data_IF_182577859778
#
_entry.id   IF_182577859778
#
_cell.length_a   1.000
_cell.length_b   1.000
_cell.length_c   1.000
_cell.angle_alpha   90.00
_cell.angle_beta   90.00
_cell.angle_gamma   90.00
#
_symmetry.space_group_name_H-M   'P 1'
#
loop_
_entity.id
_entity.type
_entity.pdbx_description
1 polymer ?
#
# COMPACT_ATOMS: atom_id res chain seq x y z
N UNK A 1 -45.84 10.19 -40.74
CA UNK A 1 -47.13 9.75 -41.33
C UNK A 1 -47.73 9.19 -40.61
N UNK A 2 -48.83 9.47 -39.55
CA UNK A 2 -49.26 10.59 -39.75
C UNK A 2 -49.42 11.09 -38.38
N UNK A 3 -49.16 12.97 -38.11
CA UNK A 3 -49.48 13.90 -37.27
C UNK A 3 -49.96 14.36 -38.03
N UNK A 4 -51.36 15.21 -37.71
CA UNK A 4 -52.28 15.47 -38.49
C UNK A 4 -53.68 15.29 -38.77
N UNK A 5 -55.23 15.11 -37.84
CA UNK A 5 -55.90 15.46 -38.35
C UNK A 5 -56.97 15.79 -37.27
N UNK A 6 -57.25 16.73 -37.31
CA UNK A 6 -58.66 17.14 -36.67
C UNK A 6 -58.59 17.61 -35.02
N UNK A 7 -58.05 18.66 -34.77
CA UNK A 7 -58.43 19.70 -33.52
C UNK A 7 -59.60 20.31 -34.85
N UNK A 8 -60.97 19.86 -34.33
CA UNK A 8 -61.86 20.59 -34.47
C UNK A 8 -63.15 19.87 -34.21
N UNK A 9 -63.82 20.02 -32.81
CA UNK A 9 -65.32 19.87 -32.27
C UNK A 9 -65.00 20.04 -30.53
N UNK A 10 -65.41 21.36 -30.24
CA UNK A 10 -66.27 21.37 -28.55
C UNK A 10 -65.61 22.66 -28.40
N UNK A 11 -65.68 23.68 -29.43
CA UNK A 11 -66.80 25.48 -28.67
C UNK A 11 -67.92 25.29 -29.32
N UNK A 12 -68.77 24.90 -28.42
CA UNK A 12 -70.33 25.48 -28.45
C UNK A 12 -70.51 24.63 -27.05
N UNK A 13 -70.64 24.92 -25.77
CA UNK A 13 -71.85 25.95 -25.18
C UNK A 13 -71.42 26.34 -23.73
N UNK A 14 -71.48 27.66 -23.05
CA UNK A 14 -70.90 28.13 -21.55
C UNK A 14 -71.91 27.51 -20.69
N UNK A 15 -71.50 26.48 -19.75
CA UNK A 15 -71.77 26.24 -18.71
C UNK A 15 -71.08 25.05 -17.69
N UNK A 16 -69.89 25.34 -17.40
CA UNK A 16 -69.03 24.43 -15.96
C UNK A 16 -67.40 25.65 -15.64
N UNK A 17 -67.60 26.97 -15.80
CA UNK A 17 -66.68 27.44 -15.82
C UNK A 17 -66.24 27.44 -14.24
N UNK A 18 -66.31 26.73 -12.83
CA UNK A 18 -66.22 27.13 -11.70
C UNK A 18 -65.70 25.21 -11.19
N UNK A 19 -65.53 24.50 -12.02
CA UNK A 19 -64.78 23.41 -11.20
C UNK A 19 -63.24 22.96 -11.74
N UNK A 20 -62.90 23.88 -12.43
CA UNK A 20 -61.83 23.62 -13.60
C UNK A 20 -60.71 24.08 -12.88
N UNK A 21 -61.09 25.14 -11.95
CA UNK A 21 -59.75 26.06 -11.10
C UNK A 21 -59.23 25.51 -9.97
N UNK A 22 -59.80 24.11 -9.58
CA UNK A 22 -59.26 23.67 -8.36
C UNK A 22 -58.57 22.03 -8.40
N UNK A 23 -58.63 21.47 -9.98
CA UNK A 23 -57.85 20.94 -10.49
C UNK A 23 -56.25 21.28 -10.95
N UNK A 24 -56.27 22.26 -11.25
CA UNK A 24 -54.93 23.11 -11.92
C UNK A 24 -53.92 23.62 -10.69
N UNK A 25 -54.05 23.53 -9.46
CA UNK A 25 -53.39 23.96 -8.31
C UNK A 25 -52.62 22.56 -7.86
N UNK A 26 -53.06 21.15 -8.23
CA UNK A 26 -52.60 20.47 -7.71
C UNK A 26 -51.41 19.87 -8.22
N UNK A 27 -51.22 20.47 -10.09
CA UNK A 27 -50.37 19.62 -11.06
C UNK A 27 -49.01 21.05 -11.19
N UNK A 28 -48.76 21.77 -10.24
CA UNK A 28 -47.85 22.57 -10.41
C UNK A 28 -46.69 22.72 -9.66
N UNK A 29 -46.96 22.24 -8.41
CA UNK A 29 -46.26 22.25 -7.32
C UNK A 29 -45.50 20.71 -7.11
N UNK A 30 -45.26 19.82 -7.63
CA UNK A 30 -44.28 19.04 -8.21
C UNK A 30 -43.49 19.34 -8.53
N UNK A 31 -42.58 20.15 -8.37
CA UNK A 31 -41.26 20.63 -8.76
C UNK A 31 -40.21 19.73 -8.79
N UNK A 32 -40.08 18.86 -9.06
CA UNK A 32 -39.11 18.08 -9.51
C UNK A 32 -38.07 19.18 -9.58
N UNK A 33 -37.35 19.87 -8.43
CA UNK A 33 -35.95 19.78 -8.24
C UNK A 33 -35.26 18.42 -8.44
N UNK A 34 -35.44 18.47 -10.32
CA UNK A 34 -34.01 17.77 -10.68
C UNK A 34 -32.91 18.96 -10.43
N UNK A 35 -32.22 19.34 -9.30
CA UNK A 35 -31.15 19.55 -8.89
C UNK A 35 -30.03 19.14 -10.04
N UNK A 36 -29.66 19.88 -10.63
CA UNK A 36 -28.37 19.54 -11.81
C UNK A 36 -27.44 19.12 -10.81
N UNK A 37 -27.55 18.07 -10.05
CA UNK A 37 -26.15 17.40 -9.35
C UNK A 37 -25.20 17.53 -10.28
N UNK A 38 -23.58 18.28 -9.48
CA UNK A 38 -22.74 18.34 -10.35
C UNK A 38 -22.01 17.11 -10.27
N UNK A 39 -22.17 16.83 -11.72
CA UNK A 39 -21.32 15.09 -11.95
C UNK A 39 -20.01 14.68 -11.98
N UNK A 40 -19.22 16.48 -12.25
CA UNK A 40 -17.92 16.17 -12.05
C UNK A 40 -16.96 17.29 -11.12
N UNK A 41 -16.47 17.02 -10.59
CA UNK A 41 -15.00 17.57 -9.31
C UNK A 41 -13.89 17.71 -10.04
N UNK A 42 -13.64 18.58 -10.27
CA UNK A 42 -11.93 18.80 -9.91
C UNK A 42 -11.70 19.10 -8.56
N UNK A 43 -10.54 18.54 -8.31
CA UNK A 43 -9.78 18.69 -6.96
C UNK A 43 -8.26 18.94 -7.30
N UNK A 44 -8.02 19.81 -6.47
CA UNK A 44 -6.52 20.05 -6.09
C UNK A 44 -5.98 19.01 -5.42
N UNK A 45 -4.90 18.83 -4.78
CA UNK A 45 -4.28 17.78 -4.42
C UNK A 45 -3.02 18.20 -3.69
N UNK A 46 -2.83 18.30 -2.92
CA UNK A 46 -1.54 19.31 -2.24
C UNK A 46 -0.36 17.95 -1.68
N UNK A 47 0.83 18.13 -1.94
CA UNK A 47 1.83 17.34 -1.31
C UNK A 47 1.81 16.77 0.18
N UNK A 48 1.61 15.70 0.61
CA UNK A 48 1.73 15.10 2.32
C UNK A 48 3.05 13.93 2.61
N UNK A 49 3.76 14.21 3.20
CA UNK A 49 4.39 13.10 3.38
C UNK A 49 4.36 12.77 5.39
N UNK A 50 5.19 11.52 5.42
CA UNK A 50 5.47 11.05 6.90
C UNK A 50 5.75 12.41 7.95
N UNK A 51 5.91 13.16 8.03
CA UNK A 51 6.19 13.93 8.90
C UNK A 51 5.24 14.98 9.40
N UNK A 52 4.10 14.66 8.52
CA UNK A 52 2.79 15.14 8.76
C UNK A 52 2.34 14.69 10.05
N UNK A 53 2.68 13.90 10.89
CA UNK A 53 1.74 12.88 12.15
C UNK A 53 1.18 11.97 11.32
N UNK A 54 0.65 11.76 10.24
CA UNK A 54 0.11 10.36 9.39
C UNK A 54 0.83 9.63 8.90
N UNK A 55 0.04 8.38 9.64
CA UNK A 55 0.57 6.48 9.19
C UNK A 55 0.75 6.36 7.40
N UNK A 56 2.06 6.57 7.36
CA UNK A 56 2.15 6.13 5.42
C UNK A 56 0.93 5.07 4.86
N UNK A 57 0.84 5.39 3.86
CA UNK A 57 0.02 4.64 3.18
C UNK A 57 0.90 3.53 2.71
N UNK A 58 0.33 2.24 2.62
CA UNK A 58 1.31 1.20 2.41
C UNK A 58 1.41 1.92 0.45
N UNK A 59 2.50 1.73 0.29
CA UNK A 59 2.62 1.68 -1.57
C UNK A 59 3.85 0.52 -1.64
N UNK A 60 3.28 -0.15 -3.49
CA UNK A 60 4.26 -0.82 -3.43
C UNK A 60 5.20 -0.63 -3.36
N UNK A 61 6.56 -1.66 -3.10
CA UNK A 61 7.64 -1.92 -2.82
C UNK A 61 8.36 -1.91 -4.36
N UNK A 62 9.16 -1.08 -4.87
CA UNK A 62 10.54 -0.96 -5.87
C UNK A 62 11.25 -1.73 -5.72
N UNK A 63 12.16 -2.85 -6.48
CA UNK A 63 13.23 -3.72 -6.45
C UNK A 63 13.93 -3.22 -7.43
N UNK A 64 15.26 -2.76 -6.92
CA UNK A 64 16.62 -2.61 -7.31
C UNK A 64 17.36 -3.15 -7.41
N UNK A 65 17.97 -3.55 -8.72
CA UNK A 65 19.91 -4.01 -8.87
C UNK A 65 20.61 -3.42 -8.20
N UNK A 66 21.38 -3.97 -7.63
CA UNK A 66 23.08 -3.44 -7.14
C UNK A 66 24.11 -4.29 -7.89
N UNK A 67 24.81 -3.10 -8.13
CA UNK A 67 25.96 -3.41 -9.69
C UNK A 67 27.31 -2.54 -8.40
N UNK A 68 28.40 -3.44 -8.44
CA UNK A 68 29.82 -3.30 -7.70
C UNK A 68 29.83 -1.90 -8.81
N UNK A 69 30.26 -0.72 -8.10
CA UNK A 69 31.02 0.81 -8.16
C UNK A 69 31.85 0.68 -9.41
N UNK A 70 32.68 -0.53 -9.22
CA UNK A 70 34.16 -0.27 -10.02
C UNK A 70 33.68 -1.28 -11.44
N UNK A 71 32.53 -2.04 -11.52
CA UNK A 71 32.03 -2.46 -13.23
C UNK A 71 30.98 -1.66 -13.66
N UNK A 72 31.11 -0.56 -12.99
CA UNK A 72 29.83 0.68 -14.20
C UNK A 72 30.92 1.04 -14.94
N UNK A 73 30.76 1.01 -16.44
CA UNK A 73 31.50 1.17 -17.54
C UNK A 73 32.34 2.74 -17.62
N UNK A 74 30.68 3.45 -17.37
CA UNK A 74 31.74 5.22 -16.88
C UNK A 74 32.27 5.30 -16.01
N UNK A 75 33.31 5.46 -15.22
CA UNK A 75 34.18 5.57 -14.29
C UNK A 75 33.01 6.55 -13.54
N UNK A 76 32.78 6.27 -11.99
CA UNK A 76 32.33 7.50 -11.08
C UNK A 76 33.48 7.69 -10.26
N UNK A 77 33.09 9.25 -9.48
CA UNK A 77 33.90 9.50 -8.50
C UNK A 77 33.57 9.37 -7.27
N UNK A 78 33.60 8.44 -6.59
CA UNK A 78 33.39 8.30 -5.39
C UNK A 78 33.93 8.61 -4.37
N UNK A 79 33.20 9.29 -3.07
CA UNK A 79 33.69 10.07 -1.88
C UNK A 79 35.14 8.79 -1.20
N UNK A 80 36.34 9.27 -1.10
CA UNK A 80 37.11 8.88 -0.67
C UNK A 80 37.47 7.45 0.81
N UNK A 81 37.15 6.56 0.85
CA UNK A 81 37.13 5.29 1.75
C UNK A 81 37.86 3.97 1.51
N UNK A 82 39.06 4.19 1.76
CA UNK A 82 40.07 3.13 1.23
C UNK A 82 39.69 1.76 1.68
N UNK A 83 38.90 0.72 0.66
CA UNK A 83 38.28 -0.32 1.60
C UNK A 83 36.97 -0.26 1.29
N UNK A 84 36.16 0.72 1.05
CA UNK A 84 34.77 0.38 1.84
C UNK A 84 34.01 -0.44 0.09
N UNK A 85 33.18 -1.58 0.85
CA UNK A 85 31.84 -1.94 -0.30
C UNK A 85 31.58 -0.70 -0.98
N UNK A 86 31.47 -0.72 -2.32
CA UNK A 86 30.76 -0.14 -2.97
C UNK A 86 30.23 -0.03 -3.57
N UNK A 87 28.31 -0.55 -3.79
CA UNK A 87 26.95 -0.87 -4.38
C UNK A 87 26.54 0.43 -5.35
N UNK A 88 26.54 0.53 -6.82
CA UNK A 88 25.59 1.18 -7.09
C UNK A 88 24.28 0.69 -7.68
N UNK A 89 22.97 1.48 -7.70
CA UNK A 89 21.45 1.58 -8.46
C UNK A 89 20.98 2.95 -8.97
N UNK A 90 20.18 2.52 -9.92
CA UNK A 90 19.63 3.94 -10.49
C UNK A 90 17.96 3.41 -10.42
N UNK A 91 17.60 4.92 -9.79
CA UNK A 91 16.47 4.88 -9.79
C UNK A 91 15.68 6.13 -11.04
N UNK A 92 15.07 5.69 -11.28
CA UNK A 92 14.04 6.18 -12.64
C UNK A 92 12.37 6.80 -12.68
N UNK A 93 12.78 7.88 -12.02
CA UNK A 93 11.68 8.68 -12.43
C UNK A 93 11.18 9.20 -13.46
N UNK A 94 9.99 9.74 -13.50
CA UNK A 94 8.75 10.78 -14.78
C UNK A 94 8.58 9.67 -15.59
N UNK A 95 7.85 10.30 -16.65
CA UNK A 95 7.38 9.38 -18.03
C UNK A 95 8.48 9.15 -18.62
N UNK A 96 8.61 7.98 -19.09
CA UNK A 96 9.84 7.28 -20.16
C UNK A 96 11.56 8.00 -19.53
N UNK A 97 11.53 8.08 -18.10
CA UNK A 97 12.79 7.66 -17.36
C UNK A 97 12.86 9.51 -17.57
N UNK A 98 12.61 10.36 -17.47
CA UNK A 98 13.03 11.87 -17.52
C UNK A 98 13.71 12.06 -16.39
N UNK A 99 14.14 11.57 -15.24
CA UNK A 99 15.10 11.61 -13.75
C UNK A 99 15.56 10.59 -14.20
N UNK A 100 17.26 10.15 -13.99
CA UNK A 100 18.02 8.91 -13.81
C UNK A 100 18.66 9.63 -12.04
N UNK A 101 18.13 8.73 -11.30
CA UNK A 101 19.22 9.40 -10.24
C UNK A 101 20.42 8.07 -9.83
N UNK A 102 21.46 8.19 -9.96
CA UNK A 102 22.82 6.70 -9.09
C UNK A 102 22.35 7.37 -7.72
N UNK A 103 22.08 5.85 -6.89
CA UNK A 103 22.52 5.89 -5.76
C UNK A 103 23.80 5.07 -5.50
N UNK A 104 24.25 5.29 -4.69
CA UNK A 104 25.55 4.76 -4.06
C UNK A 104 25.95 4.35 -2.61
N UNK A 105 25.17 3.01 -2.51
CA UNK A 105 25.57 2.56 -1.00
C UNK A 105 26.77 1.93 -0.80
N UNK A 106 27.50 2.93 0.71
CA UNK A 106 29.09 2.32 1.24
C UNK A 106 28.60 2.19 2.46
N UNK A 107 29.88 0.81 2.72
CA UNK A 107 29.91 0.59 4.48
C UNK A 107 31.45 0.86 4.15
N UNK A 108 31.98 1.14 5.77
CA UNK A 108 33.12 1.28 6.52
C UNK A 108 34.10 -0.25 5.83
N UNK A 109 34.95 -0.75 5.66
CA UNK A 109 36.17 -1.80 5.96
C UNK A 109 35.42 -2.69 7.09
N UNK A 110 35.01 -2.20 8.29
CA UNK A 110 34.52 -2.91 9.40
C UNK A 110 33.41 -3.14 9.51
N UNK A 111 32.79 -2.65 8.97
CA UNK A 111 31.27 -2.51 8.67
C UNK A 111 30.44 -3.21 7.63
N UNK A 112 29.92 -4.35 8.10
CA UNK A 112 29.42 -5.58 7.01
C UNK A 112 28.13 -4.46 6.33
N UNK A 113 27.42 -3.64 7.11
CA UNK A 113 26.39 -3.24 6.75
C UNK A 113 26.92 -1.65 6.03
N UNK A 114 26.23 -1.35 4.89
CA UNK A 114 26.04 0.01 4.59
C UNK A 114 25.23 0.83 5.68
N UNK A 115 26.41 1.68 5.68
CA UNK A 115 25.75 2.87 7.07
C UNK A 115 25.91 4.24 6.13
N UNK A 116 25.91 4.61 4.37
CA UNK A 116 25.96 5.75 3.77
C UNK A 116 25.74 5.34 2.88
N UNK A 117 24.45 6.05 2.28
CA UNK A 117 23.86 6.26 0.98
C UNK A 117 23.99 7.66 0.54
N UNK A 118 25.22 7.57 -0.74
CA UNK A 118 25.22 9.16 -2.02
C UNK A 118 23.86 8.98 -3.09
N UNK A 119 23.37 10.11 -2.97
CA UNK A 119 22.81 10.39 -4.13
C UNK A 119 23.69 11.18 -4.92
N UNK A 120 23.65 10.70 -6.48
CA UNK A 120 24.38 11.54 -8.00
C UNK A 120 23.26 12.98 -8.17
N UNK A 121 22.78 13.94 -7.22
CA UNK A 121 21.84 14.75 -7.42
C UNK A 121 21.95 15.70 -8.60
N UNK A 122 23.66 16.11 -9.63
CA UNK A 122 23.29 16.44 -10.41
C UNK A 122 23.88 16.14 -12.00
N UNK A 123 23.53 14.64 -11.70
CA UNK A 123 23.85 13.75 -12.95
C UNK A 123 25.04 13.78 -13.31
N UNK A 124 26.17 14.12 -12.74
CA UNK A 124 27.91 14.18 -13.67
C UNK A 124 28.76 13.07 -12.75
N UNK A 125 28.13 11.89 -11.78
CA UNK A 125 28.31 10.86 -11.49
C UNK A 125 29.58 11.08 -10.29
N UNK A 126 29.76 12.15 -10.40
CA UNK A 126 30.59 12.38 -8.94
C UNK A 126 30.02 13.42 -7.72
N UNK A 127 29.45 11.82 -6.81
CA UNK A 127 29.54 11.77 -5.69
C UNK A 127 30.20 12.76 -4.58
N UNK A 128 31.03 13.55 -4.71
CA UNK A 128 32.24 13.52 -4.19
C UNK A 128 31.35 15.33 -3.82
N UNK A 129 30.86 15.81 -5.02
CA UNK A 129 30.13 17.38 -5.02
C UNK A 129 28.58 17.35 -4.66
N UNK A 130 27.99 16.54 -3.89
CA UNK A 130 26.36 16.06 -4.05
C UNK A 130 26.05 16.39 -2.75
N UNK A 131 26.99 16.62 -1.37
CA UNK A 131 26.93 16.73 -0.31
C UNK A 131 27.13 15.44 0.75
N UNK A 132 26.37 15.48 1.93
CA UNK A 132 26.85 14.26 2.89
C UNK A 132 25.72 13.38 2.45
N UNK A 133 26.70 12.10 2.30
CA UNK A 133 25.17 10.76 2.75
C UNK A 133 24.33 10.79 3.80
N UNK A 134 23.44 10.17 2.83
CA UNK A 134 22.15 9.56 4.07
C UNK A 134 22.67 8.57 5.11
N UNK A 135 22.56 8.87 6.35
CA UNK A 135 23.09 7.81 7.29
C UNK A 135 21.80 6.89 7.66
N UNK A 136 22.52 5.26 7.85
CA UNK A 136 21.58 4.41 8.60
C UNK A 136 20.93 4.76 9.62
N UNK A 137 19.55 4.28 9.78
CA UNK A 137 18.94 4.68 10.87
C UNK A 137 19.81 3.16 12.29
N UNK A 138 20.29 2.16 11.52
CA UNK A 138 20.67 1.37 12.13
C UNK A 138 20.16 0.56 12.69
N UNK A 139 18.70 0.04 11.82
CA UNK A 139 17.56 -1.05 13.03
C UNK A 139 17.68 -2.27 12.34
N UNK A 140 18.80 -2.62 13.13
CA UNK A 140 18.67 -4.08 13.60
C UNK A 140 17.39 -5.44 13.57
N UNK A 141 16.74 -5.65 13.49
CA UNK A 141 15.41 -6.22 13.80
C UNK A 141 15.81 -8.10 14.07
N UNK A 142 16.10 -7.91 15.10
CA UNK A 142 16.01 -9.34 15.53
C UNK A 142 15.09 -10.38 15.14
N UNK A 143 13.95 -10.08 15.54
CA UNK A 143 12.53 -11.03 14.60
C UNK A 143 12.83 -11.51 13.23
N UNK A 144 12.71 -12.76 13.37
CA UNK A 144 13.29 -12.99 12.09
C UNK A 144 14.36 -13.81 11.85
N UNK A 145 15.64 -13.20 12.46
CA UNK A 145 17.32 -13.39 12.08
C UNK A 145 17.59 -12.50 10.81
N UNK A 146 16.50 -11.53 10.73
CA UNK A 146 16.87 -10.64 9.20
C UNK A 146 17.88 -9.69 9.48
N UNK A 147 18.85 -9.13 8.44
CA UNK A 147 19.85 -8.40 8.74
C UNK A 147 19.30 -7.53 7.40
N UNK A 148 19.36 -5.85 7.94
CA UNK A 148 19.09 -5.35 7.30
C UNK A 148 19.56 -3.60 7.32
N UNK A 149 19.77 -2.68 6.58
CA UNK A 149 20.06 -1.27 6.70
C UNK A 149 18.68 -0.68 5.93
N UNK A 150 18.24 -0.09 6.83
CA UNK A 150 17.25 1.45 6.80
C UNK A 150 18.51 2.71 6.33
N UNK A 151 17.48 3.18 4.95
CA UNK A 151 18.01 4.84 5.07
C UNK A 151 16.42 4.95 4.88
N UNK A 152 15.88 5.82 6.21
CA UNK A 152 15.14 6.58 5.75
C UNK A 152 14.59 7.68 5.36
N UNK A 153 13.76 8.38 5.05
CA UNK A 153 13.95 10.11 4.49
C UNK A 153 14.18 10.47 3.45
N UNK A 154 14.62 9.91 2.75
CA UNK A 154 15.64 9.79 1.12
C UNK A 154 14.85 10.76 0.47
N UNK A 155 15.50 12.00 0.06
CA UNK A 155 14.96 13.24 -0.59
C UNK A 155 15.69 13.25 -1.87
N UNK A 156 14.95 12.47 -2.99
CA UNK A 156 15.49 12.23 -4.16
C UNK A 156 14.93 13.83 -5.06
N UNK A 157 15.96 14.69 -5.88
CA UNK A 157 15.79 15.88 -6.39
C UNK A 157 14.95 15.72 -7.57
N UNK A 158 13.66 15.87 -7.45
CA UNK A 158 13.06 15.31 -9.08
C UNK A 158 11.65 16.57 -9.00
N UNK A 159 12.05 17.47 -9.92
CA UNK A 159 11.51 18.18 -10.14
C UNK A 159 10.06 18.03 -10.79
N UNK A 160 8.93 18.62 -10.45
CA UNK A 160 7.66 18.43 -11.04
C UNK A 160 7.29 19.49 -11.92
N UNK A 161 7.36 18.87 -13.45
CA UNK A 161 7.05 20.13 -14.08
C UNK A 161 5.95 20.18 -14.84
N UNK A 162 5.11 21.46 -14.53
CA UNK A 162 4.09 21.70 -15.38
C UNK A 162 4.06 22.76 -16.42
N UNK A 163 4.34 22.24 -17.74
CA UNK A 163 4.67 23.50 -18.62
C UNK A 163 5.68 24.79 -18.63
N UNK A 164 5.72 25.51 -17.93
CA UNK A 164 6.75 26.51 -17.64
C UNK A 164 7.00 26.22 -16.41
N UNK A 165 5.93 25.93 -15.48
CA UNK A 165 6.23 26.22 -13.56
C UNK A 165 7.00 24.63 -13.44
N UNK A 166 7.73 25.19 -12.52
CA UNK A 166 8.88 24.02 -11.91
C UNK A 166 8.02 24.12 -10.10
N UNK A 167 7.83 22.50 -9.65
CA UNK A 167 7.53 22.56 -8.11
C UNK A 167 8.38 21.45 -7.89
N UNK A 168 9.69 22.46 -6.31
CA UNK A 168 10.36 21.54 -5.34
C UNK A 168 9.28 20.49 -4.85
N UNK A 169 9.42 19.35 -4.92
CA UNK A 169 8.49 18.99 -4.10
C UNK A 169 9.69 17.46 -4.50
N UNK A 170 10.54 17.03 -3.51
CA UNK A 170 11.53 15.86 -3.68
C UNK A 170 10.48 14.47 -3.96
N UNK A 171 10.93 13.40 -4.52
CA UNK A 171 10.69 12.36 -3.91
C UNK A 171 11.22 11.30 -2.87
N UNK A 172 10.33 11.96 -2.04
CA UNK A 172 10.51 11.32 -0.60
C UNK A 172 10.24 9.75 -0.50
N UNK A 173 11.46 8.81 -0.07
CA UNK A 173 11.87 7.40 -0.05
C UNK A 173 12.11 6.65 1.03
N UNK A 174 12.40 5.35 1.44
CA UNK A 174 12.67 4.73 1.88
C UNK A 174 13.23 3.77 1.24
N UNK A 175 14.67 3.55 1.87
CA UNK A 175 15.95 2.71 1.26
C UNK A 175 15.97 1.57 2.08
N UNK A 176 16.23 -0.09 1.61
CA UNK A 176 16.17 -0.94 2.60
C UNK A 176 17.50 -2.09 1.67
N UNK A 177 18.34 -2.24 2.48
CA UNK A 177 19.16 -3.65 2.06
C UNK A 177 19.19 -4.27 2.76
N UNK A 178 18.54 -5.50 2.44
CA UNK A 178 18.59 -7.06 3.04
C UNK A 178 19.83 -7.74 2.97
N UNK A 179 20.38 -8.28 4.08
CA UNK A 179 21.54 -8.82 3.94
C UNK A 179 21.51 -10.49 4.18
N UNK A 180 21.34 -11.64 3.37
CA UNK A 180 20.45 -12.89 3.05
C UNK A 180 22.02 -13.42 3.71
N UNK A 181 21.63 -14.17 4.78
CA UNK A 181 23.34 -15.21 5.18
C UNK A 181 24.26 -14.02 5.76
N UNK A 182 24.18 -13.11 5.79
CA UNK A 182 25.48 -12.17 6.08
C UNK A 182 25.98 -12.01 5.06
N UNK A 183 25.46 -12.30 3.83
CA UNK A 183 26.05 -11.63 2.37
C UNK A 183 26.14 -10.26 1.89
N UNK A 184 26.75 -9.77 0.77
CA UNK A 184 26.42 -8.62 0.36
C UNK A 184 24.57 -8.24 -0.50
N UNK A 185 24.13 -7.22 -0.63
CA UNK A 185 22.64 -7.77 -0.96
C UNK A 185 22.35 -7.12 -2.37
N UNK A 186 22.34 -8.36 -3.44
CA UNK A 186 21.75 -8.06 -4.43
C UNK A 186 21.27 -7.09 -5.23
N UNK A 187 20.21 -6.49 -4.53
CA UNK A 187 18.72 -5.55 -4.86
C UNK A 187 19.06 -4.70 -3.00
N UNK A 188 18.45 -3.76 -3.71
CA UNK A 188 17.55 -3.04 -2.37
C UNK A 188 15.88 -2.80 -2.70
N UNK A 189 15.49 -2.02 -1.42
CA UNK A 189 14.19 -1.89 -1.90
C UNK A 189 13.54 -0.32 -1.63
N UNK A 190 12.88 0.13 -2.44
CA UNK A 190 12.55 1.85 -2.30
C UNK A 190 11.13 1.50 -2.17
N UNK A 191 10.44 2.10 -1.24
CA UNK A 191 9.32 2.57 -0.65
C UNK A 191 8.95 4.49 -0.83
N UNK A 192 8.37 4.41 -1.43
CA UNK A 192 7.88 6.03 -1.64
C UNK A 192 6.85 6.14 -0.45
N UNK A 193 7.77 7.38 0.19
CA UNK A 193 7.20 7.47 1.52
C UNK A 193 6.18 9.42 1.62
N UNK A 194 5.59 9.43 0.37
CA UNK A 194 4.73 10.74 0.09
C UNK A 194 3.26 10.57 -0.36
N UNK A 195 2.44 11.11 -0.61
CA UNK A 195 1.26 10.85 -1.31
C UNK A 195 0.64 12.23 -1.44
N UNK A 196 -0.39 12.87 -2.14
CA UNK A 196 -1.39 13.74 -3.09
C UNK A 196 -3.03 13.39 -2.41
N UNK A 197 -3.40 14.67 -1.51
CA UNK A 197 -4.70 14.54 -0.76
C UNK A 197 -5.11 15.73 -1.21
N UNK A 198 -6.85 16.35 -1.54
CA UNK A 198 -7.24 17.10 -1.21
C UNK A 198 -8.93 16.94 -1.44
N UNK A 199 -9.43 18.20 -0.61
CA UNK A 199 -10.83 18.11 -0.05
C UNK A 199 -11.67 18.81 -1.32
N UNK A 200 -13.51 18.34 -1.01
CA UNK A 200 -13.77 18.89 -1.99
C UNK A 200 -15.56 18.51 -1.37
N UNK A 201 -16.34 19.70 -1.62
CA UNK A 201 -17.32 19.57 -1.01
C UNK A 201 -18.65 18.54 -2.31
N UNK A 202 -19.12 17.28 -1.53
CA UNK A 202 -20.31 16.86 -1.97
C UNK A 202 -21.78 16.73 -0.71
N UNK A 203 -22.53 17.25 -1.53
CA UNK A 203 -24.13 17.23 -0.74
C UNK A 203 -23.44 18.04 0.42
N UNK A 204 -23.93 17.58 1.74
CA UNK A 204 -23.68 18.66 3.08
C UNK A 204 -22.47 18.22 3.89
N UNK A 205 -21.68 16.81 2.89
CA UNK A 205 -20.85 16.46 3.18
C UNK A 205 -19.19 17.16 2.83
N UNK A 206 -17.91 17.14 3.88
CA UNK A 206 -16.68 16.93 3.38
C UNK A 206 -16.31 16.44 2.59
N UNK A 207 -15.73 15.62 1.26
CA UNK A 207 -14.72 14.55 1.18
C UNK A 207 -13.43 14.96 0.77
N UNK A 208 -12.72 13.74 1.26
CA UNK A 208 -11.19 13.99 0.83
C UNK A 208 -11.15 13.00 -0.02
N UNK A 209 -10.40 13.26 -1.22
CA UNK A 209 -9.77 12.02 -2.32
C UNK A 209 -8.00 12.70 -1.78
N UNK A 210 -7.46 11.25 -1.60
CA UNK A 210 -6.27 10.80 -2.00
C UNK A 210 -5.54 10.11 -3.11
N UNK A 211 -4.43 10.36 -3.31
CA UNK A 211 -3.97 9.12 -4.71
C UNK A 211 -2.47 8.80 -4.21
N UNK A 212 -2.06 7.67 -4.53
CA UNK A 212 -0.53 7.29 -4.12
C UNK A 212 0.25 6.60 -5.32
N UNK A 213 1.48 7.56 -6.08
CA UNK A 213 2.03 6.25 -7.05
C UNK A 213 2.51 4.77 -6.22
N UNK A 214 1.69 4.08 -6.64
CA UNK A 214 1.97 2.76 -6.14
C UNK A 214 3.28 2.02 -6.67
N UNK A 215 3.92 2.45 -7.99
CA UNK A 215 4.26 1.89 -8.64
C UNK A 215 5.89 2.62 -8.56
N UNK A 216 5.60 3.25 -7.83
CA UNK A 216 7.51 4.32 -7.48
C UNK A 216 7.78 4.94 -8.40
N UNK A 217 7.10 5.26 -9.72
CA UNK A 217 7.74 5.78 -11.22
C UNK A 217 7.75 7.29 -10.48
N UNK A 218 7.13 7.96 -9.70
CA UNK A 218 7.52 9.24 -9.99
C UNK A 218 6.00 9.96 -11.10
N UNK A 219 5.23 9.23 -11.39
CA UNK A 219 4.12 9.68 -12.60
C UNK A 219 3.16 9.38 -11.63
N UNK A 220 2.02 10.07 -11.56
CA UNK A 220 0.13 9.68 -11.12
C UNK A 220 -0.42 9.13 -12.36
N UNK A 221 -0.71 8.04 -12.76
CA UNK A 221 -1.68 7.74 -13.59
C UNK A 221 -2.56 6.67 -13.36
N UNK A 222 -3.05 6.02 -14.20
CA UNK A 222 -3.92 4.07 -14.25
C UNK A 222 -3.39 3.35 -13.29
N UNK A 223 -2.08 3.05 -12.92
CA UNK A 223 -1.33 2.13 -12.60
C UNK A 223 -1.65 1.81 -10.87
N UNK A 224 -1.81 3.54 -10.89
CA UNK A 224 -1.90 4.09 -9.51
C UNK A 224 -3.34 3.87 -8.30
N UNK A 225 -3.02 3.68 -7.33
CA UNK A 225 -4.11 3.84 -6.26
C UNK A 225 -4.66 5.06 -5.79
N UNK A 226 -6.06 5.19 -5.53
CA UNK A 226 -6.70 6.35 -5.19
C UNK A 226 -7.77 5.97 -4.01
N UNK A 227 -7.86 6.68 -3.31
CA UNK A 227 -9.18 6.75 -1.94
C UNK A 227 -10.03 7.94 -1.85
N UNK A 228 -11.33 7.63 -1.60
CA UNK A 228 -12.50 8.44 -1.82
C UNK A 228 -12.81 8.32 -0.56
N UNK A 229 -13.10 9.26 0.30
CA UNK A 229 -13.66 8.89 1.98
C UNK A 229 -14.19 10.35 2.61
N UNK A 230 -15.67 10.32 3.33
CA UNK A 230 -15.64 11.51 3.98
C UNK A 230 -14.79 12.19 4.97
N UNK A 231 -14.77 12.91 4.98
CA UNK A 231 -13.22 13.95 5.54
C UNK A 231 -13.67 13.48 7.40
N UNK A 232 -15.31 13.37 7.79
CA UNK A 232 -14.94 13.09 9.17
C UNK A 232 -14.39 11.65 9.76
N UNK A 233 -14.26 10.77 8.27
CA UNK A 233 -13.51 9.30 8.70
C UNK A 233 -12.44 9.53 9.22
N UNK A 234 -11.56 10.43 9.09
CA UNK A 234 -10.55 10.71 9.01
C UNK A 234 -9.71 10.50 10.24
N UNK A 235 -9.46 9.40 10.86
CA UNK A 235 -8.50 9.18 12.28
C UNK A 235 -7.50 9.67 12.12
N UNK A 236 -6.35 9.50 12.76
CA UNK A 236 -5.10 9.96 12.86
C UNK A 236 -4.68 8.80 11.75
N UNK A 237 -4.96 7.52 12.25
CA UNK A 237 -4.15 6.54 11.65
C UNK A 237 -4.55 5.58 10.24
N UNK A 238 -5.64 6.76 9.08
CA UNK A 238 -6.40 6.61 8.34
C UNK A 238 -5.75 6.56 7.54
N UNK A 239 -4.42 7.31 6.81
CA UNK A 239 -4.49 7.27 5.40
C UNK A 239 -3.05 6.20 5.47
N UNK A 240 -2.72 5.68 6.11
CA UNK A 240 -1.84 4.41 6.86
C UNK A 240 -1.89 3.22 5.75
N UNK A 241 -3.49 2.94 5.57
CA UNK A 241 -4.25 1.62 5.29
C UNK A 241 -4.69 1.22 3.94
N UNK A 242 -3.16 0.97 2.89
CA UNK A 242 -3.61 -0.19 1.52
C UNK A 242 -5.07 0.14 1.08
N UNK A 243 -5.90 -0.74 1.95
CA UNK A 243 -7.52 -0.85 1.86
C UNK A 243 -8.40 -0.03 1.37
N UNK A 244 -8.32 1.15 1.59
CA UNK A 244 -9.05 2.11 1.17
C UNK A 244 -8.47 2.47 0.02
N UNK A 245 -7.14 2.29 -0.33
CA UNK A 245 -6.53 2.81 -2.02
C UNK A 245 -6.89 1.67 -2.67
N UNK A 246 -7.82 1.84 -3.62
CA UNK A 246 -8.45 1.17 -4.86
C UNK A 246 -7.69 1.38 -5.81
N UNK A 247 -7.57 0.34 -6.32
CA UNK A 247 -6.73 0.79 -8.41
C UNK A 247 -7.53 1.38 -9.32
N UNK A 248 -7.22 2.38 -9.45
CA UNK A 248 -7.44 3.45 -10.75
C UNK A 248 -9.08 3.22 -11.19
N UNK A 249 -8.94 1.67 -11.60
CA UNK A 249 -9.93 0.71 -12.25
C UNK A 249 -11.21 0.84 -11.44
N UNK A 250 -11.36 0.68 -9.88
CA UNK A 250 -12.11 0.70 -8.86
C UNK A 250 -13.16 2.12 -9.05
N UNK A 251 -14.27 1.89 -8.49
CA UNK A 251 -14.82 3.34 -7.91
C UNK A 251 -14.44 3.27 -6.71
N UNK A 252 -14.75 4.89 -6.16
CA UNK A 252 -15.06 5.18 -5.00
C UNK A 252 -15.87 5.60 -4.49
N UNK A 253 -16.43 5.83 -3.49
CA UNK A 253 -17.75 5.81 -2.79
C UNK A 253 -17.69 6.84 -2.06
N UNK A 254 -18.66 7.87 -1.58
CA UNK A 254 -19.51 8.57 -1.14
C UNK A 254 -20.79 8.47 -0.88
N UNK A 255 -21.57 7.67 0.38
CA UNK A 255 -22.77 7.01 0.62
C UNK A 255 -23.02 6.09 -0.52
N UNK A 256 -23.93 5.98 -1.15
CA UNK A 256 -24.12 5.32 -2.41
C UNK A 256 -23.79 5.52 -3.68
N UNK A 257 -23.26 7.13 -3.32
CA UNK A 257 -22.67 7.07 -4.69
C UNK A 257 -21.38 6.85 -5.19
N UNK A 258 -21.46 6.51 -6.42
CA UNK A 258 -19.70 5.64 -6.93
C UNK A 258 -19.47 7.11 -7.40
N UNK A 259 -17.90 6.93 -7.66
CA UNK A 259 -16.66 7.78 -8.43
C UNK A 259 -16.03 6.99 -9.49
N UNK A 260 -15.28 7.69 -10.44
CA UNK A 260 -14.03 7.56 -11.05
C UNK A 260 -13.06 8.05 -10.77
N UNK A 261 -11.95 8.10 -11.22
CA UNK A 261 -11.27 8.81 -11.43
C UNK A 261 -11.02 9.32 -13.00
N UNK A 262 -11.66 10.29 -13.54
CA UNK A 262 -11.71 10.57 -14.82
C UNK A 262 -10.88 11.35 -15.48
N UNK A 263 -9.73 11.77 -14.87
CA UNK A 263 -8.42 12.17 -15.28
C UNK A 263 -7.93 12.34 -14.07
N UNK A 264 -6.67 11.94 -13.47
CA UNK A 264 -5.31 12.22 -13.19
C UNK A 264 -4.07 13.08 -13.72
N UNK A 265 -3.52 14.18 -13.09
CA UNK A 265 -2.53 15.02 -13.72
C UNK A 265 -1.15 14.04 -13.30
N UNK A 266 -0.55 13.94 -14.10
CA UNK A 266 0.82 12.76 -14.07
C UNK A 266 1.78 13.47 -12.85
N UNK A 267 1.54 14.63 -12.41
CA UNK A 267 2.14 15.14 -11.14
C UNK A 267 1.67 14.95 -10.20
N UNK A 268 0.08 14.35 -10.31
CA UNK A 268 -0.62 14.12 -8.51
C UNK A 268 -1.23 15.21 -8.15
N UNK A 269 -0.54 16.63 -8.80
CA UNK A 269 -1.47 17.63 -8.03
C UNK A 269 -3.14 18.07 -8.40
N UNK A 270 -3.66 17.17 -9.50
CA UNK A 270 -5.06 17.45 -9.53
C UNK A 270 -5.71 16.45 -10.12
N UNK A 271 -6.59 15.81 -9.78
CA UNK A 271 -8.08 14.75 -10.09
C UNK A 271 -9.09 15.21 -10.43
N UNK A 272 -9.81 15.19 -11.63
CA UNK A 272 -11.25 14.81 -11.82
C UNK A 272 -11.50 13.61 -11.42
N UNK A 273 -12.66 14.14 -10.42
CA UNK A 273 -13.63 12.95 -9.94
C UNK A 273 -14.83 12.56 -11.00
N UNK A 274 -15.51 11.90 -11.84
CA UNK A 274 -16.51 11.96 -12.28
C UNK A 274 -17.70 10.88 -11.45
N UNK A 275 -18.86 11.19 -11.21
CA UNK A 275 -20.40 10.70 -10.87
C UNK A 275 -20.06 9.46 -11.67
N UNK A 276 -20.19 7.73 -11.49
CA UNK A 276 -20.33 6.64 -12.06
C UNK A 276 -21.74 5.98 -11.93
N UNK A 277 -22.25 5.86 -12.97
CA UNK A 277 -23.04 4.52 -12.73
C UNK A 277 -22.85 3.11 -12.62
N UNK A 278 -22.82 2.55 -11.27
CA UNK A 278 -22.06 1.40 -11.09
C UNK A 278 -23.16 0.49 -11.09
N UNK A 279 -22.94 -1.41 -11.87
CA UNK A 279 -23.52 -2.30 -11.55
C UNK A 279 -23.37 -2.96 -10.46
N UNK A 280 -23.12 -2.50 -9.42
CA UNK A 280 -22.40 -2.77 -8.07
C UNK A 280 -23.15 -2.30 -6.94
N UNK A 281 -23.75 -2.57 -6.77
CA UNK A 281 -24.28 -1.91 -4.96
C UNK A 281 -22.82 -1.56 -4.41
N UNK A 282 -22.66 -0.12 -3.83
CA UNK A 282 -21.58 -0.17 -2.50
C UNK A 282 -21.02 -1.40 -1.85
N UNK A 283 -22.15 -1.99 -1.08
CA UNK A 283 -21.93 -2.95 -0.57
C UNK A 283 -21.17 -4.33 -1.18
N UNK A 284 -21.95 -4.98 -2.49
CA UNK A 284 -21.26 -5.58 -3.38
C UNK A 284 -19.46 -5.27 -3.49
N UNK A 285 -19.54 -4.29 -4.33
CA UNK A 285 -18.16 -3.45 -4.75
C UNK A 285 -17.39 -3.80 -3.49
N UNK A 286 -17.65 -3.35 -2.90
CA UNK A 286 -16.69 -3.57 -1.27
C UNK A 286 -16.38 -4.66 -0.64
N UNK A 287 -17.26 -5.74 -1.53
CA UNK A 287 -17.28 -6.87 -0.93
C UNK A 287 -16.22 -7.87 -1.81
N UNK A 288 -16.00 -7.24 -2.84
CA UNK A 288 -14.59 -7.83 -3.90
C UNK A 288 -13.56 -7.70 -2.78
N UNK A 289 -13.50 -6.13 -1.85
CA UNK A 289 -12.36 -6.22 -1.41
C UNK A 289 -12.38 -6.74 0.12
N UNK A 290 -13.25 -7.74 0.12
CA UNK A 290 -13.37 -8.87 1.33
C UNK A 290 -12.55 -9.05 2.60
N UNK A 291 -11.40 -9.56 1.91
CA UNK A 291 -10.38 -10.21 3.41
C UNK A 291 -10.26 -9.42 3.92
N UNK A 292 -9.89 -7.68 3.83
CA UNK A 292 -9.19 -6.64 4.39
C UNK A 292 -10.41 -5.87 5.66
N UNK A 293 -11.77 -5.83 5.26
CA UNK A 293 -12.67 -4.59 5.40
C UNK A 293 -12.68 -5.30 7.49
N UNK A 294 -12.48 -6.64 7.66
CA UNK A 294 -12.90 -7.34 8.40
C UNK A 294 -11.96 -6.89 9.54
N UNK A 295 -10.60 -7.11 8.94
CA UNK A 295 -9.30 -7.03 9.59
C UNK A 295 -9.53 -5.79 10.47
N UNK A 296 -9.55 -4.08 9.95
CA UNK A 296 -9.35 -3.16 10.55
C UNK A 296 -10.02 -3.20 11.77
N UNK A 297 -11.38 -4.01 12.05
CA UNK A 297 -12.10 -3.49 13.31
C UNK A 297 -11.82 -4.42 14.53
N UNK A 298 -10.95 -5.42 14.31
CA UNK A 298 -10.47 -6.38 15.24
C UNK A 298 -10.06 -5.75 16.38
N UNK A 299 -9.93 -5.85 17.68
CA UNK A 299 -9.19 -6.17 18.38
C UNK A 299 -7.50 -6.12 18.54
N UNK A 300 -6.78 -5.40 18.68
CA UNK A 300 -5.13 -5.96 18.88
C UNK A 300 -4.63 -6.36 20.15
N UNK A 301 -3.84 -7.17 20.15
CA UNK A 301 -3.45 -7.59 21.19
C UNK A 301 -2.00 -7.00 22.10
N UNK A 302 -2.60 -6.43 23.46
CA UNK A 302 -0.98 -5.85 24.21
C UNK A 302 -0.36 -6.43 24.39
N UNK A 303 0.30 -7.66 23.83
CA UNK A 303 1.33 -8.87 23.71
C UNK A 303 1.95 -9.67 22.25
N UNK A 304 2.95 -9.52 21.78
CA UNK A 304 3.25 -10.51 20.77
C UNK A 304 2.90 -11.95 20.90
N UNK A 305 2.87 -12.78 19.70
CA UNK A 305 3.28 -14.40 19.43
C UNK A 305 4.89 -13.96 19.80
N UNK A 306 5.12 -15.06 21.05
CA UNK A 306 6.21 -15.80 21.14
C UNK A 306 7.07 -16.71 19.73
N UNK A 307 7.48 -16.60 19.14
CA UNK A 307 8.17 -16.66 18.18
C UNK A 307 9.72 -17.31 18.64
N UNK A 308 10.21 -18.37 17.96
CA UNK A 308 11.08 -19.21 17.56
C UNK A 308 11.72 -18.87 16.29
N UNK A 309 13.04 -19.23 16.42
CA UNK A 309 13.58 -19.56 14.96
C UNK A 309 14.65 -20.27 14.36
N UNK A 310 14.65 -21.36 15.57
CA UNK A 310 15.10 -22.86 14.80
C UNK A 310 14.21 -23.69 15.05
N UNK A 311 14.17 -24.24 13.82
CA UNK A 311 13.38 -25.60 13.89
C UNK A 311 13.73 -26.67 14.67
N UNK A 312 15.18 -26.90 14.89
CA UNK A 312 14.89 -28.03 16.22
C UNK A 312 14.84 -27.63 17.61
N UNK A 313 15.33 -26.59 17.94
CA UNK A 313 14.60 -25.86 19.46
C UNK A 313 12.92 -25.78 19.32
N UNK A 314 12.10 -25.82 18.20
CA UNK A 314 10.76 -25.00 18.53
C UNK A 314 10.43 -27.11 18.32
N UNK A 315 10.83 -28.37 17.93
CA UNK A 315 10.63 -29.73 18.04
C UNK A 315 10.84 -30.25 19.22
N UNK A 316 12.62 -29.83 19.35
CA UNK A 316 12.58 -30.34 21.12
C UNK A 316 11.29 -29.72 22.11
N UNK A 317 11.01 -28.37 21.66
CA UNK A 317 10.04 -27.75 22.80
C UNK A 317 8.98 -28.77 22.41
N UNK A 318 8.04 -28.63 21.80
CA UNK A 318 6.87 -29.49 21.26
C UNK A 318 6.58 -30.91 21.48
N UNK A 319 7.94 -31.72 21.49
CA UNK A 319 8.28 -32.78 22.32
C UNK A 319 7.82 -33.60 23.84
N UNK A 320 8.37 -32.01 24.38
CA UNK A 320 8.52 -31.65 25.95
C UNK A 320 7.14 -31.35 26.36
N UNK A 321 6.37 -30.63 25.69
CA UNK A 321 5.11 -29.38 26.00
C UNK A 321 3.98 -30.28 25.19
N UNK A 322 4.20 -31.79 24.34
CA UNK A 322 2.93 -32.22 23.33
C UNK A 322 2.28 -31.50 22.73
N UNK A 323 2.24 -30.02 22.83
CA UNK A 323 1.81 -29.32 21.28
C UNK A 323 2.40 -29.35 20.35
N UNK A 324 1.15 -28.96 19.05
CA UNK A 324 1.55 -28.72 17.88
C UNK A 324 2.00 -27.22 17.52
N UNK A 325 3.03 -27.31 16.47
CA UNK A 325 3.90 -26.42 16.03
C UNK A 325 3.39 -25.44 14.79
N UNK A 326 3.11 -24.35 15.01
CA UNK A 326 2.74 -23.09 14.11
C UNK A 326 3.91 -22.70 13.59
N UNK A 327 4.34 -23.16 12.29
CA UNK A 327 5.28 -22.76 11.69
C UNK A 327 5.22 -22.01 10.31
N UNK A 328 5.73 -20.75 10.56
CA UNK A 328 5.76 -19.80 9.30
C UNK A 328 6.76 -19.55 8.26
N UNK A 329 6.27 -19.67 7.17
CA UNK A 329 7.57 -19.63 6.07
C UNK A 329 7.07 -18.22 5.47
N UNK A 330 8.19 -17.43 5.57
CA UNK A 330 7.93 -15.90 5.46
C UNK A 330 9.58 -15.43 4.43
N UNK A 331 9.07 -14.22 3.86
CA UNK A 331 10.56 -13.36 3.38
C UNK A 331 9.83 -12.04 3.90
N UNK A 332 11.59 -11.46 4.16
CA UNK A 332 10.72 -9.91 4.47
C UNK A 332 10.47 -9.13 3.20
N UNK A 333 11.05 -9.15 1.56
CA UNK A 333 10.37 -8.33 0.95
C UNK A 333 9.28 -9.02 0.72
N UNK A 334 8.42 -9.70 0.88
CA UNK A 334 7.27 -10.94 0.52
C UNK A 334 5.93 -9.59 1.28
N UNK A 335 5.45 -8.44 0.56
CA UNK A 335 4.21 -7.23 0.87
C UNK A 335 2.86 -8.27 1.66
N UNK A 336 2.81 -9.87 1.14
CA UNK A 336 1.83 -10.49 2.14
C UNK A 336 2.69 -10.56 3.20
N UNK A 337 3.79 -10.83 3.34
CA UNK A 337 4.35 -11.58 4.64
C UNK A 337 4.37 -10.22 5.83
N UNK A 338 4.87 -8.82 5.73
CA UNK A 338 4.78 -8.34 5.81
C UNK A 338 3.33 -7.39 6.89
N UNK A 339 2.45 -7.87 5.80
CA UNK A 339 0.51 -8.00 6.03
C UNK A 339 0.69 -8.74 7.51
N UNK A 340 0.97 -9.79 6.96
CA UNK A 340 0.64 -10.77 8.19
C UNK A 340 1.33 -10.20 9.64
N UNK A 341 2.18 -9.89 9.64
CA UNK A 341 2.67 -9.14 11.24
C UNK A 341 2.15 -8.24 11.38
N UNK A 342 1.46 -7.16 10.99
CA UNK A 342 1.36 -5.65 10.86
C UNK A 342 0.08 -5.93 11.61
N UNK A 343 -0.97 -7.09 10.63
CA UNK A 343 -2.32 -6.93 10.87
C UNK A 343 -2.95 -8.44 11.44
N UNK A 344 -2.23 -9.48 11.19
CA UNK A 344 -3.17 -10.77 11.96
C UNK A 344 -2.08 -11.12 12.84
N UNK A 345 -0.86 -11.29 12.94
CA UNK A 345 0.08 -12.04 14.44
C UNK A 345 -0.06 -10.98 15.25
N UNK A 346 -0.91 -9.61 15.23
CA UNK A 346 -0.88 -8.77 16.60
C UNK A 346 -2.44 -8.53 16.70
N UNK A 347 -3.48 -9.89 16.34
CA UNK A 347 -4.82 -9.82 16.88
C UNK A 347 -4.84 -10.45 17.69
N UNK A 348 -6.02 -9.71 18.53
CA UNK A 348 -5.99 -10.63 19.85
C UNK A 348 -6.49 -11.47 19.98
N UNK A 349 -7.11 -12.20 19.23
CA UNK A 349 -7.38 -13.77 19.07
C UNK A 349 -6.40 -15.02 18.64
N UNK A 350 -5.87 -14.26 17.45
CA UNK A 350 -4.76 -14.84 16.78
C UNK A 350 -3.99 -15.23 17.79
N UNK A 351 -3.30 -14.17 19.02
CA UNK A 351 -2.20 -14.44 19.59
C UNK A 351 -2.55 -15.15 20.75
N UNK A 352 -4.04 -15.12 21.05
CA UNK A 352 -4.38 -16.06 22.41
C UNK A 352 -4.30 -17.26 21.70
N UNK A 353 -5.02 -17.67 20.95
CA UNK A 353 -4.83 -18.97 20.03
C UNK A 353 -3.61 -19.59 20.24
N UNK A 354 -2.06 -18.67 19.79
CA UNK A 354 -0.86 -19.18 19.51
C UNK A 354 -0.25 -19.38 20.62
N UNK A 355 -1.18 -18.85 22.25
CA UNK A 355 0.16 -19.60 23.31
C UNK A 355 -0.66 -21.43 23.28
N UNK A 356 -0.99 -21.87 22.88
CA UNK A 356 -1.65 -22.81 22.59
C UNK A 356 -0.64 -23.81 21.82
N UNK A 357 0.16 -23.33 21.16
CA UNK A 357 1.12 -23.75 19.33
C UNK A 357 2.98 -23.78 20.17
N UNK A 358 3.21 -24.53 19.70
CA UNK A 358 5.20 -23.94 20.10
C UNK A 358 4.93 -23.07 18.42
N UNK A 359 4.90 -21.66 18.72
CA UNK A 359 5.18 -21.06 17.68
C UNK A 359 6.53 -21.08 17.11
N UNK A 360 6.96 -21.29 15.39
CA UNK A 360 8.42 -20.89 14.92
C UNK A 360 8.34 -20.07 13.42
N UNK A 361 9.13 -19.28 13.06
CA UNK A 361 9.27 -18.22 12.04
C UNK A 361 10.20 -18.39 11.36
N UNK A 362 10.51 -19.35 10.46
CA UNK A 362 11.50 -19.34 9.40
C UNK A 362 11.29 -18.17 8.27
N UNK A 363 13.00 -17.96 7.99
CA UNK A 363 12.85 -17.03 6.96
C UNK A 363 13.08 -17.95 5.70
N UNK A 364 12.60 -18.33 4.72
CA UNK A 364 12.78 -18.74 3.79
C UNK A 364 14.04 -18.59 2.75
N UNK A 365 14.77 -17.75 2.72
CA UNK A 365 15.71 -17.39 2.16
C UNK A 365 17.14 -17.86 2.75
N UNK A 366 16.79 -18.21 4.29
CA UNK A 366 17.93 -18.12 4.91
C UNK A 366 17.42 -20.05 5.37
N UNK A 367 16.31 -20.75 5.43
CA UNK A 367 16.28 -21.49 5.55
C UNK A 367 16.17 -22.54 4.52
N UNK A 368 16.62 -22.99 3.85
CA UNK A 368 16.33 -23.45 2.43
C UNK A 368 16.48 -24.80 2.28
N UNK A 369 17.14 -25.53 3.32
CA UNK A 369 16.78 -26.91 3.49
C UNK A 369 15.87 -27.03 3.98
N UNK A 370 14.88 -26.45 4.83
CA UNK A 370 13.27 -26.61 5.41
C UNK A 370 12.57 -26.43 4.61
N UNK A 371 12.82 -25.23 3.55
CA UNK A 371 11.94 -24.97 2.65
C UNK A 371 11.94 -26.28 1.44
N UNK A 372 13.15 -27.02 1.01
CA UNK A 372 13.17 -27.91 0.12
C UNK A 372 12.50 -28.89 1.01
N UNK A 373 12.67 -29.49 2.36
CA UNK A 373 11.92 -30.22 3.36
C UNK A 373 10.54 -30.26 3.25
N UNK A 374 9.60 -28.96 3.12
CA UNK A 374 8.14 -28.93 3.57
C UNK A 374 7.74 -28.70 2.05
N UNK A 375 8.90 -28.57 0.95
CA UNK A 375 8.24 -28.21 -0.30
C UNK A 375 7.57 -26.36 -0.14
N UNK A 376 8.16 -25.89 0.30
CA UNK A 376 7.55 -24.31 0.44
C UNK A 376 7.59 -23.94 -1.47
N UNK A 377 6.97 -23.04 -1.72
CA UNK A 377 7.08 -22.34 -3.61
C UNK A 377 6.71 -21.15 -3.25
N UNK A 378 5.83 -21.11 -2.43
CA UNK A 378 5.59 -19.37 -2.39
C UNK A 378 5.70 -19.27 -0.59
N UNK A 379 5.45 -17.59 -0.31
CA UNK A 379 5.71 -16.49 1.05
C UNK A 379 4.10 -16.11 0.51
N UNK A 380 3.56 -15.60 2.14
CA UNK A 380 3.70 -16.88 3.23
C UNK A 380 3.41 -18.38 3.05
N UNK A 381 3.95 -19.11 3.84
CA UNK A 381 3.46 -20.14 3.44
C UNK A 381 3.45 -20.79 5.23
N UNK A 382 1.52 -21.01 5.78
CA UNK A 382 1.35 -21.40 7.39
C UNK A 382 1.51 -23.05 7.43
N UNK A 383 1.91 -23.80 8.15
CA UNK A 383 1.94 -25.37 8.34
C UNK A 383 1.84 -25.11 9.78
N UNK A 384 0.78 -26.43 9.96
CA UNK A 384 0.54 -26.81 11.63
C UNK A 384 1.49 -28.22 11.69
N UNK A 385 2.52 -28.84 12.30
CA UNK A 385 3.01 -29.53 12.57
C UNK A 385 2.53 -30.04 13.68
N UNK A 386 2.89 -31.67 13.91
CA UNK A 386 2.58 -32.30 15.47
C UNK A 386 3.75 -32.29 16.21
N UNK A 387 3.85 -32.63 17.28
CA UNK A 387 5.03 -32.27 18.25
C UNK A 387 6.14 -33.90 17.36
N UNK A 388 6.02 -34.57 16.55
CA UNK A 388 6.92 -35.35 15.95
C UNK A 388 7.68 -34.46 14.84
N UNK A 389 6.88 -33.13 14.53
CA UNK A 389 7.45 -32.35 12.80
C UNK A 389 6.59 -32.90 11.95
N UNK A 390 5.96 -34.20 12.33
CA UNK A 390 5.28 -34.50 11.13
C UNK A 390 3.70 -33.24 10.52
N UNK A 391 3.97 -32.77 9.50
CA UNK A 391 2.97 -32.22 8.75
C UNK A 391 1.27 -32.47 8.55
N UNK A 392 0.22 -31.58 9.60
CA UNK A 392 -0.85 -31.97 9.65
C UNK A 392 -2.07 -31.23 8.65
N UNK A 393 -1.49 -29.87 8.65
CA UNK A 393 -2.09 -28.83 7.34
C UNK A 393 -1.43 -27.98 6.96
N UNK A 394 -1.65 -26.99 5.96
CA UNK A 394 -1.03 -25.74 5.04
C UNK A 394 -2.09 -25.11 4.75
N UNK A 395 -1.45 -23.48 4.74
CA UNK A 395 -2.22 -23.04 3.83
C UNK A 395 -1.26 -21.83 3.31
N UNK A 396 -0.95 -21.41 2.41
CA UNK A 396 -0.55 -20.64 1.23
C UNK A 396 -1.33 -19.32 1.26
N UNK A 397 -0.25 -18.31 1.50
CA UNK A 397 -0.77 -16.97 0.78
C UNK A 397 -0.90 -16.25 2.27
N UNK A 398 -1.53 -15.04 1.79
CA UNK A 398 -1.83 -14.25 2.97
C UNK A 398 -3.10 -14.74 3.82
N UNK A 399 -3.22 -14.62 5.06
CA UNK A 399 -4.14 -15.13 5.83
C UNK A 399 -4.74 -14.12 7.01
N UNK A 400 -5.81 -13.41 6.39
CA UNK A 400 -6.99 -12.76 7.50
C UNK A 400 -6.69 -13.19 8.85
N UNK A 401 -7.07 -12.04 9.85
CA UNK A 401 -6.89 -12.38 11.13
C UNK A 401 -8.19 -13.53 11.46
N UNK A 402 -9.38 -13.50 11.31
CA UNK A 402 -10.21 -13.78 11.42
C UNK A 402 -10.41 -15.44 10.42
N UNK A 403 -9.52 -15.94 9.42
CA UNK A 403 -9.06 -17.13 8.89
C UNK A 403 -8.31 -17.18 9.59
N UNK A 404 -7.22 -17.17 10.00
CA UNK A 404 -5.69 -17.71 10.70
C UNK A 404 -6.78 -17.88 12.20
N UNK A 405 -7.35 -17.46 12.43
CA UNK A 405 -8.19 -17.71 14.05
C UNK A 405 -8.70 -18.91 13.89
N UNK A 406 -9.69 -18.77 12.90
CA UNK A 406 -10.53 -20.05 12.82
C UNK A 406 -9.76 -21.86 12.03
N UNK A 407 -8.70 -21.45 11.31
CA UNK A 407 -7.56 -22.14 11.24
C UNK A 407 -6.40 -22.73 12.38
N UNK A 408 -6.32 -21.64 12.96
CA UNK A 408 -5.89 -22.22 14.52
C UNK A 408 -6.43 -22.82 15.44
N UNK A 409 -7.95 -22.54 15.59
CA UNK A 409 -8.68 -23.76 16.28
C UNK A 409 -8.84 -25.12 16.22
N UNK A 410 -9.08 -25.59 15.50
CA UNK A 410 -8.67 -26.38 14.37
C UNK A 410 -7.98 -27.46 15.01
N UNK A 411 -6.58 -26.78 15.48
CA UNK A 411 -5.24 -27.82 15.63
C UNK A 411 -5.17 -27.51 17.06
N UNK A 412 -5.40 -26.74 18.11
CA UNK A 412 -5.47 -26.54 19.57
C UNK A 412 -6.11 -27.42 19.95
N UNK A 413 -5.08 -28.27 20.56
CA UNK A 413 -4.82 -30.21 21.92
C UNK A 413 -5.76 -29.10 22.81
N UNK A 414 -7.11 -30.26 22.67
CA UNK A 414 -7.51 -30.28 24.17
C UNK A 414 -7.41 -30.35 25.58
#
# INVERSE_FOLDING_TARGET
MLIEQQTDMLLKRPQCLKTLTRLLVSISMVSFFFSCQKSEYEVSLHYVDVTSGKQLPYATVQRLDLTPADSIEIPLKIPDNRQATALVTTVTLGNSGQAIFLLLAKSDPSNHYFDQLYIDRNKDRDFTNDGAPYKSDGQFVKSRNQHFTEFGRVALPYDWQQGNTLTEEPFLCKIYFWYPDLGQPKTCSLLRLSWREGSFQFNDQQAMVAVVDDDANGVFDASDRWALLPQDSLGDEFVGDIHFFREATRAGWLGETAFEVANLAPQGNKVLLRRKEHELSRQEDLALDTPYNQEVRRPRAASEINWLSNYNRALQRARRTRQNIFVTFCVPWSGPCVSLDSRTFNDAEVVSLSNSFVCLQLDGDLERTLVRQFSVQNYPTLLILDHTGKELTRVVGYQPAAELARYLKQYVKS
#
